data_IF_064828053484
#
_entry.id   IF_064828053484
#
_cell.length_a   1.000
_cell.length_b   1.000
_cell.length_c   1.000
_cell.angle_alpha   90.00
_cell.angle_beta   90.00
_cell.angle_gamma   90.00
#
_symmetry.space_group_name_H-M   'P 1'
#
loop_
_entity.id
_entity.type
_entity.pdbx_description
1 polymer ?
#
# COMPACT_ATOMS: atom_id res chain seq x y z
N UNK A 1 10.63 7.25 7.41
CA UNK A 1 9.37 7.11 7.03
C UNK A 1 8.89 6.09 5.73
N UNK A 2 9.73 5.89 4.71
CA UNK A 2 9.17 4.41 3.78
C UNK A 2 9.83 3.18 4.29
N UNK A 3 10.69 2.80 5.39
CA UNK A 3 11.06 2.32 5.77
C UNK A 3 10.15 1.26 7.13
N UNK A 4 9.42 2.13 7.83
CA UNK A 4 8.62 1.80 8.11
C UNK A 4 6.93 1.03 8.04
N UNK A 5 6.46 1.52 6.65
CA UNK A 5 5.42 1.30 5.57
C UNK A 5 5.57 0.03 4.99
N UNK A 6 6.69 0.04 4.56
CA UNK A 6 7.26 -0.99 3.60
C UNK A 6 6.92 -2.78 4.32
N UNK A 7 7.34 -3.36 5.16
CA UNK A 7 6.93 -3.89 5.63
C UNK A 7 5.62 -4.63 6.17
N UNK A 8 4.69 -2.99 6.77
CA UNK A 8 3.47 -3.20 6.55
C UNK A 8 2.47 -3.35 5.46
N UNK A 9 2.90 -2.53 4.60
CA UNK A 9 2.28 -2.81 2.96
C UNK A 9 2.45 -4.24 2.64
N UNK A 10 4.13 -4.72 2.37
CA UNK A 10 4.17 -5.55 1.71
C UNK A 10 3.53 -7.16 2.43
N UNK A 11 3.02 -6.49 4.04
CA UNK A 11 2.63 -7.54 5.13
C UNK A 11 1.21 -7.89 4.96
N UNK A 12 0.92 -6.97 4.13
CA UNK A 12 -0.77 -6.79 4.34
C UNK A 12 -1.77 -6.45 5.46
N UNK A 13 -0.51 -5.81 6.38
CA UNK A 13 -0.91 -4.90 7.61
C UNK A 13 -1.21 -4.23 7.67
N UNK A 14 -0.81 -2.97 6.87
CA UNK A 14 -1.10 -1.46 6.45
C UNK A 14 -2.38 -1.21 6.21
N UNK A 15 -2.71 0.00 6.47
CA UNK A 15 -4.12 0.87 5.90
C UNK A 15 -4.46 0.80 4.49
N UNK A 16 -5.17 1.33 4.19
CA UNK A 16 -5.20 2.11 2.74
C UNK A 16 -4.90 3.58 2.35
N UNK A 17 -4.45 4.05 3.97
CA UNK A 17 -3.76 5.49 4.28
C UNK A 17 -2.27 5.31 4.23
N UNK A 18 -1.77 4.19 4.66
CA UNK A 18 -0.60 3.98 4.81
C UNK A 18 0.17 3.09 2.75
N UNK A 19 -0.69 2.54 2.48
CA UNK A 19 -0.15 2.62 1.32
C UNK A 19 -0.14 3.24 0.39
N UNK A 20 -1.63 4.31 0.25
CA UNK A 20 -1.27 5.19 -0.18
C UNK A 20 -0.58 6.61 0.18
N UNK A 21 0.02 6.96 1.09
CA UNK A 21 1.34 7.40 1.56
C UNK A 21 2.88 6.71 0.89
N UNK A 22 2.67 5.40 0.99
CA UNK A 22 3.86 4.54 0.59
C UNK A 22 3.85 5.13 -1.23
N UNK A 23 3.01 4.78 -1.53
CA UNK A 23 2.60 5.24 -3.48
C UNK A 23 3.34 6.41 -3.80
N UNK A 24 3.02 7.60 -2.91
CA UNK A 24 3.16 9.24 -2.90
C UNK A 24 4.82 9.29 -2.90
N UNK A 25 4.94 8.52 -1.73
CA UNK A 25 6.12 8.37 -1.76
C UNK A 25 7.52 7.98 -2.68
N UNK A 26 6.75 6.77 -3.46
CA UNK A 26 7.62 6.02 -4.75
C UNK A 26 6.99 6.65 -5.14
N UNK A 27 6.40 7.89 -5.85
CA UNK A 27 6.08 8.41 -6.99
C UNK A 27 6.80 9.60 -6.98
N UNK A 28 7.26 10.40 -5.85
CA UNK A 28 8.48 10.94 -5.67
C UNK A 28 9.78 10.70 -5.61
N UNK A 29 10.00 9.56 -5.18
CA UNK A 29 11.07 8.72 -5.72
C UNK A 29 11.70 8.41 -7.36
N UNK A 30 10.75 8.68 -7.97
CA UNK A 30 10.44 8.05 -9.46
C UNK A 30 10.66 6.43 -9.35
N UNK A 31 10.34 6.03 -8.06
CA UNK A 31 10.91 4.50 -7.86
C UNK A 31 9.37 3.79 -8.74
N UNK A 32 9.34 3.55 -9.82
CA UNK A 32 8.25 3.07 -10.80
C UNK A 32 7.91 1.05 -10.37
N UNK A 33 8.35 0.41 -9.53
CA UNK A 33 8.60 -0.75 -9.27
C UNK A 33 7.29 -0.54 -8.10
N UNK A 34 7.94 0.19 -6.83
CA UNK A 34 7.43 0.77 -5.91
C UNK A 34 5.92 1.15 -5.85
N UNK A 35 6.43 1.91 -6.98
CA UNK A 35 4.61 2.72 -7.00
C UNK A 35 3.76 1.50 -7.39
N UNK A 36 3.76 0.41 -8.66
CA UNK A 36 3.13 -0.66 -9.13
C UNK A 36 2.82 -1.40 -7.82
N UNK A 37 3.52 -2.10 -7.67
CA UNK A 37 3.57 -3.23 -6.71
C UNK A 37 2.30 -2.22 -5.13
N UNK A 38 2.87 -0.91 -4.90
CA UNK A 38 2.15 -0.44 -3.87
C UNK A 38 0.47 -0.28 -4.33
N UNK A 39 0.10 -0.20 -5.79
CA UNK A 39 -1.06 0.37 -5.97
C UNK A 39 -1.83 -1.09 -6.07
N UNK A 40 -1.01 -2.43 -6.53
CA UNK A 40 -1.62 -3.80 -6.31
C UNK A 40 -1.97 -3.98 -5.07
N UNK A 41 -1.20 -3.53 -3.97
CA UNK A 41 -1.60 -3.54 -2.25
C UNK A 41 -2.57 -2.71 -2.12
N UNK A 42 -3.07 -2.17 -2.55
CA UNK A 42 -4.12 -0.61 -2.60
C UNK A 42 -5.23 -1.53 -3.09
N UNK A 43 -5.87 -1.82 -3.68
CA UNK A 43 -6.70 -2.60 -4.88
C UNK A 43 -6.79 -3.68 -3.95
N UNK A 44 -5.39 -4.75 -3.87
CA UNK A 44 -6.12 -5.90 -2.47
C UNK A 44 -6.63 -5.32 -1.58
N UNK A 45 -6.51 -4.68 -1.06
CA UNK A 45 -6.75 -4.08 0.71
C UNK A 45 -8.31 -3.56 0.27
N UNK A 46 -8.59 -3.18 -0.51
CA UNK A 46 -9.79 -2.35 -0.99
C UNK A 46 -10.74 -3.13 -1.14
N UNK A 47 -10.43 -4.66 -1.46
CA UNK A 47 -11.23 -5.65 -2.25
C UNK A 47 -11.61 -6.45 -0.55
N UNK A 48 -10.97 -6.55 0.11
CA UNK A 48 -10.87 -7.04 1.02
C UNK A 48 -11.50 -6.43 2.54
N UNK A 49 -11.52 -5.32 2.69
CA UNK A 49 -12.01 -4.55 3.39
C UNK A 49 -13.51 -4.43 3.14
N UNK A 50 -14.23 -4.89 1.55
CA UNK A 50 -15.75 -4.92 1.47
C UNK A 50 -16.41 -6.34 1.87
N UNK A 51 -15.48 -7.29 2.16
CA UNK A 51 -15.71 -8.56 2.82
C UNK A 51 -15.93 -8.56 4.24
N UNK A 52 -15.90 -7.63 5.39
CA UNK A 52 -16.07 -7.82 6.54
C UNK A 52 -17.61 -7.29 6.98
N UNK A 53 -18.86 -8.13 6.91
CA UNK A 53 -19.93 -8.17 7.79
C UNK A 53 -20.19 -9.37 7.80
N UNK A 54 -20.47 -9.99 8.86
CA UNK A 54 -21.48 -10.46 9.56
C UNK A 54 -22.88 -10.10 9.25
#
# INVERSE_FOLDING_TARGET
MRRALEPKVWGGRASIEEIRLLKAICSHMGDRACRDRANAMLKQKQSQTTGGAP
#
